data_IF_943094336945
#
_entry.id   IF_943094336945
#
_cell.length_a   1.000
_cell.length_b   1.000
_cell.length_c   1.000
_cell.angle_alpha   90.00
_cell.angle_beta   90.00
_cell.angle_gamma   90.00
#
_symmetry.space_group_name_H-M   'P 1'
#
loop_
_entity.id
_entity.type
_entity.pdbx_description
1 polymer ?
#
# COMPACT_ATOMS: atom_id res chain seq x y z
N UNK A 1 -6.61 -1.48 -15.30
CA UNK A 1 -8.16 -1.75 -14.89
C UNK A 1 -8.61 -2.53 -15.44
N UNK A 2 -8.53 -2.93 -16.57
CA UNK A 2 -9.62 -4.30 -17.23
C UNK A 2 -10.05 -5.64 -16.75
N UNK A 3 -8.83 -5.85 -15.77
CA UNK A 3 -8.88 -7.29 -15.78
C UNK A 3 -9.34 -7.84 -14.53
N UNK A 4 -9.49 -7.40 -13.01
CA UNK A 4 -10.20 -7.33 -11.98
C UNK A 4 -11.95 -8.28 -12.29
N UNK A 5 -12.55 -7.54 -13.22
CA UNK A 5 -13.90 -7.99 -13.40
C UNK A 5 -14.03 -9.52 -14.59
N UNK A 6 -12.82 -10.21 -14.16
CA UNK A 6 -12.57 -11.38 -14.96
C UNK A 6 -12.82 -12.43 -13.73
N UNK A 7 -12.12 -12.39 -12.97
CA UNK A 7 -12.00 -12.84 -11.41
C UNK A 7 -13.51 -13.60 -10.87
N UNK A 8 -14.70 -12.75 -11.53
CA UNK A 8 -15.52 -13.43 -10.51
C UNK A 8 -16.41 -14.15 -11.81
N UNK A 9 -16.13 -14.26 -13.06
CA UNK A 9 -16.76 -15.12 -14.13
C UNK A 9 -17.35 -16.24 -13.85
N UNK A 10 -16.10 -17.20 -12.95
CA UNK A 10 -16.72 -18.16 -12.69
C UNK A 10 -17.95 -18.82 -11.64
N UNK A 11 -18.00 -17.57 -11.01
CA UNK A 11 -19.03 -17.17 -10.38
C UNK A 11 -20.50 -17.79 -10.72
N UNK A 12 -21.62 -18.75 -10.29
CA UNK A 12 -22.52 -18.46 -10.64
C UNK A 12 -23.83 -16.95 -9.76
N UNK A 13 -23.55 -16.88 -9.01
CA UNK A 13 -23.75 -15.81 -8.35
C UNK A 13 -23.00 -14.08 -9.12
N UNK A 14 -22.37 -14.57 -9.80
CA UNK A 14 -21.81 -12.81 -10.09
C UNK A 14 -22.84 -11.98 -10.61
N UNK A 15 -23.90 -12.42 -11.65
CA UNK A 15 -24.70 -11.15 -11.45
C UNK A 15 -25.42 -10.54 -10.32
N UNK A 16 -25.25 -11.00 -9.18
CA UNK A 16 -26.07 -10.64 -7.91
C UNK A 16 -24.75 -9.57 -7.07
N UNK A 17 -23.83 -10.24 -7.19
CA UNK A 17 -22.30 -10.11 -6.64
C UNK A 17 -21.95 -8.87 -7.78
N UNK A 18 -21.86 -8.56 -9.02
CA UNK A 18 -21.93 -7.44 -9.70
C UNK A 18 -22.90 -6.54 -9.30
N UNK A 19 -23.91 -6.62 -9.32
CA UNK A 19 -24.86 -5.60 -8.50
C UNK A 19 -25.12 -5.05 -7.22
N UNK A 20 -24.95 -5.97 -6.17
CA UNK A 20 -24.46 -5.61 -4.82
C UNK A 20 -22.98 -4.68 -4.50
N UNK A 21 -21.97 -4.89 -5.54
CA UNK A 21 -20.58 -4.37 -5.87
C UNK A 21 -21.01 -2.74 -6.07
N UNK A 22 -22.02 -2.72 -7.38
CA UNK A 22 -22.05 -1.76 -7.93
C UNK A 22 -23.09 -0.47 -6.93
N UNK A 23 -24.26 -1.49 -6.02
CA UNK A 23 -24.61 -0.49 -5.35
C UNK A 23 -24.20 0.22 -4.42
N UNK A 24 -23.14 -0.46 -3.58
CA UNK A 24 -21.77 0.01 -2.45
C UNK A 24 -20.93 1.02 -3.28
N UNK A 25 -20.64 0.49 -4.78
CA UNK A 25 -19.73 1.71 -5.57
C UNK A 25 -20.66 3.28 -5.48
N UNK A 26 -22.19 3.09 -5.86
CA UNK A 26 -22.99 4.32 -5.84
C UNK A 26 -23.04 5.06 -4.58
N UNK A 27 -22.57 4.57 -3.30
CA UNK A 27 -22.31 5.23 -2.05
C UNK A 27 -20.86 5.97 -1.71
N UNK A 28 -19.96 5.66 -2.41
CA UNK A 28 -19.04 6.07 -3.19
C UNK A 28 -19.20 7.44 -3.83
N UNK A 29 -18.34 8.83 -3.23
CA UNK A 29 -18.47 10.23 -3.68
C UNK A 29 -18.22 9.77 -5.59
N UNK A 30 -19.06 10.48 -6.28
CA UNK A 30 -19.03 10.44 -8.04
C UNK A 30 -17.90 11.17 -8.11
N UNK A 31 -17.35 11.30 -9.61
CA UNK A 31 -16.81 12.45 -10.12
C UNK A 31 -17.08 13.47 -9.79
N UNK A 32 -18.52 13.86 -10.04
CA UNK A 32 -18.78 15.70 -9.34
C UNK A 32 -18.84 16.35 -8.44
N UNK A 33 -18.51 15.45 -7.14
CA UNK A 33 -18.22 15.25 -5.78
C UNK A 33 -17.00 15.28 -5.45
N UNK A 34 -16.05 14.59 -5.92
CA UNK A 34 -14.76 14.77 -6.52
C UNK A 34 -14.22 16.02 -7.28
N UNK A 35 -14.65 16.67 -8.06
CA UNK A 35 -14.25 17.95 -9.06
C UNK A 35 -14.98 19.06 -7.73
N UNK A 36 -15.79 19.01 -7.22
CA UNK A 36 -16.85 19.69 -6.37
C UNK A 36 -15.03 19.92 -5.27
N UNK A 37 -15.04 18.74 -4.78
CA UNK A 37 -14.09 18.77 -3.46
C UNK A 37 -12.63 20.05 -3.96
N UNK A 38 -12.22 19.14 -5.18
CA UNK A 38 -10.76 19.89 -5.92
C UNK A 38 -10.66 21.29 -6.64
N UNK A 39 -11.94 21.48 -6.71
CA UNK A 39 -12.09 22.84 -6.78
C UNK A 39 -12.69 24.19 -5.40
N UNK A 40 -12.80 23.54 -4.58
CA UNK A 40 -13.20 23.98 -3.37
C UNK A 40 -12.13 24.91 -2.69
N UNK A 41 -12.30 25.68 -2.24
CA UNK A 41 -11.78 27.24 -1.86
C UNK A 41 -10.68 26.83 -0.59
N UNK A 42 -11.43 25.38 -0.07
CA UNK A 42 -10.65 24.77 1.31
C UNK A 42 -9.53 24.03 0.35
N UNK A 43 -9.49 23.30 -0.82
CA UNK A 43 -8.40 22.32 -1.07
C UNK A 43 -7.62 23.74 -1.74
N UNK A 44 -8.06 24.41 -2.67
CA UNK A 44 -7.41 25.49 -3.28
C UNK A 44 -6.52 25.89 -2.03
N UNK A 45 -7.11 26.36 -0.66
CA UNK A 45 -6.35 26.70 0.15
C UNK A 45 -5.19 26.12 0.63
N UNK A 46 -5.72 25.32 1.13
CA UNK A 46 -4.77 23.91 1.63
C UNK A 46 -3.46 23.92 0.30
N UNK A 47 -3.95 23.68 -0.56
CA UNK A 47 -2.36 23.71 -1.75
C UNK A 47 -1.39 24.96 -1.27
N UNK A 48 -2.53 26.16 -1.68
CA UNK A 48 -1.53 27.34 -1.79
C UNK A 48 -0.73 27.68 -0.62
N UNK A 49 -1.12 27.15 1.09
CA UNK A 49 -0.89 27.47 2.25
C UNK A 49 0.61 26.40 2.43
N UNK A 50 0.33 25.36 1.61
CA UNK A 50 1.60 24.36 1.66
C UNK A 50 2.69 24.44 0.61
N UNK A 51 2.12 25.03 -0.51
CA UNK A 51 3.14 25.54 -1.41
C UNK A 51 3.65 26.66 -1.03
N UNK A 52 3.20 28.03 -0.38
CA UNK A 52 3.50 29.10 0.45
C UNK A 52 4.50 28.72 1.15
N UNK A 53 4.32 27.76 2.09
CA UNK A 53 5.31 27.00 3.24
C UNK A 53 6.62 26.40 2.48
N UNK A 54 6.40 25.74 1.63
CA UNK A 54 7.63 25.35 0.78
C UNK A 54 8.20 26.87 0.23
N UNK A 55 7.73 27.15 -0.53
CA UNK A 55 8.66 28.42 -0.95
C UNK A 55 9.21 29.11 -0.46
N UNK A 56 8.62 29.72 0.27
CA UNK A 56 8.94 30.51 1.25
C UNK A 56 10.16 29.92 2.43
N UNK A 57 10.09 28.41 2.42
CA UNK A 57 10.46 28.19 3.28
C UNK A 57 10.66 28.32 4.67
N UNK A 58 9.30 28.02 4.88
CA UNK A 58 8.48 27.92 6.20
C UNK A 58 9.08 27.46 7.53
N UNK A 59 9.90 26.07 7.36
CA UNK A 59 10.34 25.41 8.38
C UNK A 59 11.73 26.39 8.75
N UNK A 60 12.25 27.03 8.13
CA UNK A 60 13.63 28.19 8.65
C UNK A 60 13.64 28.34 9.74
N UNK A 61 12.87 28.65 10.37
CA UNK A 61 12.85 29.89 11.39
C UNK A 61 12.46 29.07 13.09
N UNK A 62 11.72 28.00 12.72
CA UNK A 62 11.44 26.65 13.85
C UNK A 62 13.07 26.26 13.55
N UNK A 63 14.10 26.32 13.24
CA UNK A 63 15.25 25.15 13.32
C UNK A 63 15.92 25.90 14.55
N UNK A 64 16.61 25.12 15.37
CA UNK A 64 17.56 25.72 16.05
C UNK A 64 19.47 25.41 15.44
N UNK A 65 20.31 25.71 15.83
CA UNK A 65 21.87 26.04 15.11
C UNK A 65 22.38 24.42 14.77
N UNK A 66 21.87 23.82 15.32
CA UNK A 66 22.36 22.31 15.18
C UNK A 66 21.41 21.52 14.33
N UNK A 67 20.02 21.88 14.08
CA UNK A 67 19.15 21.99 12.95
C UNK A 67 19.60 22.47 11.94
N UNK A 68 19.86 23.35 11.76
CA UNK A 68 20.85 24.38 10.72
C UNK A 68 22.16 23.54 10.00
N UNK A 69 23.12 23.31 10.67
CA UNK A 69 23.99 22.63 10.91
C UNK A 69 24.04 21.31 10.14
N UNK A 70 22.90 20.44 10.56
CA UNK A 70 22.26 19.37 10.23
C UNK A 70 21.83 19.00 8.66
N UNK A 71 20.90 19.92 8.60
CA UNK A 71 19.74 20.53 7.07
C UNK A 71 21.70 20.87 6.19
N UNK A 72 22.49 21.22 6.32
CA UNK A 72 23.37 22.01 5.67
C UNK A 72 24.71 21.18 5.01
N UNK A 73 24.49 20.03 5.45
CA UNK A 73 24.98 18.51 5.50
C UNK A 73 24.38 17.82 4.40
N UNK A 74 25.30 16.48 3.46
CA UNK A 74 24.76 16.06 1.94
C UNK A 74 23.89 14.89 2.63
N UNK A 75 22.95 14.94 1.97
CA UNK A 75 21.25 14.64 2.55
C UNK A 75 21.48 12.45 2.25
N UNK A 76 22.64 12.66 1.56
CA UNK A 76 23.24 10.71 1.55
C UNK A 76 23.14 10.39 2.98
N UNK A 77 24.22 10.68 3.99
CA UNK A 77 24.19 9.88 5.14
C UNK A 77 22.62 9.99 6.14
N UNK A 78 22.15 10.90 5.55
CA UNK A 78 20.66 11.02 6.45
C UNK A 78 19.42 10.24 5.11
N UNK A 79 19.61 10.07 3.88
CA UNK A 79 19.35 8.93 3.42
C UNK A 79 19.14 7.13 4.13
N UNK A 80 20.53 7.06 4.09
CA UNK A 80 21.15 5.87 4.37
C UNK A 80 20.48 5.37 5.70
N UNK A 81 20.22 6.40 7.00
CA UNK A 81 20.05 6.20 8.44
C UNK A 81 17.94 5.86 8.50
N UNK A 82 17.60 6.63 7.32
CA UNK A 82 16.27 6.66 7.18
C UNK A 82 15.89 5.35 6.54
N UNK A 83 16.47 5.03 5.36
CA UNK A 83 16.05 3.99 5.09
C UNK A 83 17.21 2.77 6.10
N UNK A 84 18.16 2.26 6.02
CA UNK A 84 17.92 1.42 7.56
C UNK A 84 17.39 1.38 8.66
N UNK A 85 16.61 3.08 9.06
CA UNK A 85 15.56 2.59 10.19
C UNK A 85 14.45 2.35 9.53
N UNK A 86 13.54 2.80 8.51
CA UNK A 86 12.36 2.33 7.75
C UNK A 86 12.47 0.69 7.53
N UNK A 87 13.67 0.36 7.47
CA UNK A 87 13.57 -1.16 6.99
C UNK A 87 13.87 -2.36 8.26
N UNK A 88 14.57 -1.63 9.77
CA UNK A 88 14.43 -2.11 10.74
C UNK A 88 12.70 -2.37 11.50
N UNK A 89 12.50 -1.21 10.87
CA UNK A 89 10.32 -1.27 11.10
C UNK A 89 9.94 -1.76 10.42
N UNK A 90 10.48 -2.17 9.08
CA UNK A 90 10.22 -3.11 8.53
C UNK A 90 10.32 -4.88 8.06
N UNK A 91 11.14 -5.15 9.10
CA UNK A 91 11.53 -6.34 9.78
C UNK A 91 11.15 -6.86 10.31
N UNK A 92 10.82 -6.16 11.72
CA UNK A 92 9.77 -6.52 12.35
C UNK A 92 8.65 -6.40 12.55
N UNK A 93 8.07 -5.69 11.26
CA UNK A 93 6.61 -6.00 10.99
C UNK A 93 6.75 -7.38 10.49
N UNK A 94 7.26 -8.15 9.46
CA UNK A 94 7.47 -8.59 8.78
C UNK A 94 8.77 -9.70 8.95
N UNK A 95 8.54 -10.67 10.76
CA UNK A 95 9.31 -11.23 11.25
C UNK A 95 10.00 -12.76 10.31
N UNK A 96 10.97 -12.89 10.20
CA UNK A 96 11.29 -14.11 9.05
C UNK A 96 10.23 -15.42 9.65
N UNK A 97 10.79 -15.58 10.84
CA UNK A 97 10.48 -16.70 11.46
C UNK A 97 8.69 -17.53 12.06
N UNK A 98 7.79 -16.48 11.42
CA UNK A 98 7.11 -16.31 11.64
C UNK A 98 5.79 -16.91 10.25
N UNK A 99 4.88 -17.09 10.40
CA UNK A 99 3.84 -17.12 8.79
C UNK A 99 2.79 -16.64 9.68
N UNK A 100 2.64 -15.55 8.91
CA UNK A 100 1.71 -14.65 9.05
C UNK A 100 0.17 -14.53 8.74
N UNK A 101 -1.02 -14.35 9.10
CA UNK A 101 -2.23 -14.76 8.54
C UNK A 101 -2.55 -13.51 7.60
N UNK A 102 -3.63 -13.49 7.06
CA UNK A 102 -4.38 -12.44 6.49
C UNK A 102 -4.47 -10.88 6.82
N UNK A 103 -4.89 -11.51 8.19
CA UNK A 103 -5.26 -10.30 9.13
C UNK A 103 -4.17 -9.52 9.86
N UNK A 104 -2.95 -10.06 9.81
CA UNK A 104 -1.85 -9.25 10.60
C UNK A 104 -1.38 -9.28 8.91
N UNK A 105 -0.83 -9.83 7.99
CA UNK A 105 -0.89 -8.58 6.79
C UNK A 105 -1.26 -7.56 6.59
N UNK A 106 -2.54 -7.63 6.75
CA UNK A 106 -3.44 -6.09 6.58
C UNK A 106 -2.78 -5.26 7.41
N UNK A 107 -2.35 -5.11 8.65
CA UNK A 107 -2.41 -4.56 9.74
C UNK A 107 -0.78 -3.82 9.26
N UNK A 108 -0.05 -4.29 8.72
CA UNK A 108 1.26 -4.30 8.06
C UNK A 108 1.29 -2.94 6.92
N UNK A 109 0.12 -2.97 6.30
CA UNK A 109 0.09 -2.64 4.86
C UNK A 109 0.52 -0.88 4.74
N UNK A 110 0.41 -0.07 5.74
CA UNK A 110 0.77 1.15 6.03
C UNK A 110 2.47 1.52 6.32
N UNK A 111 3.07 0.27 7.40
CA UNK A 111 4.34 0.23 7.53
C UNK A 111 5.46 -0.19 5.98
N UNK A 112 4.32 -1.08 5.50
CA UNK A 112 4.70 -1.62 3.73
C UNK A 112 5.14 -0.25 3.27
N UNK A 113 3.60 0.66 2.99
CA UNK A 113 3.48 1.71 2.55
C UNK A 113 4.85 2.85 2.56
N UNK A 114 4.74 2.60 3.78
CA UNK A 114 5.64 3.79 4.55
C UNK A 114 6.99 3.83 4.16
N UNK A 115 7.83 2.66 3.97
CA UNK A 115 8.94 2.07 3.63
C UNK A 115 9.51 2.43 2.39
N UNK A 116 7.88 1.97 1.61
CA UNK A 116 8.47 2.05 -0.15
C UNK A 116 8.33 3.28 -0.69
N UNK A 117 7.48 4.16 0.34
CA UNK A 117 7.31 5.82 -0.46
C UNK A 117 8.81 6.48 0.21
N UNK A 118 9.20 5.75 1.67
CA UNK A 118 10.10 6.41 1.86
C UNK A 118 11.60 6.79 1.16
N UNK A 119 11.54 5.49 0.35
CA UNK A 119 12.52 4.87 -0.43
C UNK A 119 12.49 5.76 -1.68
N UNK A 120 11.11 6.09 -1.86
CA UNK A 120 10.91 6.91 -3.44
C UNK A 120 11.84 8.66 -3.08
N UNK A 121 11.45 9.25 -1.70
CA UNK A 121 12.11 10.22 -1.55
C UNK A 121 13.37 10.82 -1.71
N UNK A 122 14.67 9.29 -1.60
CA UNK A 122 15.57 9.01 -1.69
C UNK A 122 16.19 8.41 -3.45
N UNK A 123 15.14 8.29 -4.04
CA UNK A 123 15.47 7.26 -5.36
C UNK A 123 16.64 7.80 -6.33
N UNK A 124 16.70 8.86 -6.21
CA UNK A 124 17.88 9.47 -7.27
C UNK A 124 19.08 9.48 -6.41
N UNK A 125 19.84 9.35 -5.12
CA UNK A 125 20.90 9.05 -4.86
C UNK A 125 20.91 7.51 -4.66
N UNK A 126 20.44 6.50 -5.61
CA UNK A 126 20.76 5.13 -5.61
C UNK A 126 20.62 4.65 -6.75
N UNK A 127 21.28 3.83 -7.09
CA UNK A 127 21.04 2.92 -9.08
C UNK A 127 19.48 2.62 -8.74
N UNK A 128 18.85 2.76 -10.13
CA UNK A 128 17.89 2.14 -10.25
C UNK A 128 17.34 0.86 -10.66
N UNK A 129 18.68 0.16 -10.94
CA UNK A 129 18.70 -1.41 -10.96
C UNK A 129 18.62 -2.23 -9.24
N UNK A 130 19.47 -1.11 -8.58
CA UNK A 130 19.66 -1.83 -7.20
C UNK A 130 18.21 -1.65 -6.79
N UNK A 131 17.68 0.02 -6.48
CA UNK A 131 16.54 0.13 -5.85
C UNK A 131 15.13 -1.03 -6.63
N UNK A 132 15.10 -1.40 -8.03
CA UNK A 132 14.37 -2.12 -8.40
C UNK A 132 14.28 -3.92 -8.07
N UNK A 133 15.40 -4.18 -7.75
CA UNK A 133 15.47 -5.44 -7.51
C UNK A 133 15.35 -5.75 -5.78
N UNK A 134 15.29 -4.69 -4.96
CA UNK A 134 15.31 -4.73 -3.85
C UNK A 134 13.69 -4.26 -3.32
N UNK A 135 13.11 -3.17 -4.25
CA UNK A 135 11.77 -3.13 -3.77
C UNK A 135 10.69 -3.57 -4.64
N UNK A 136 10.79 -4.49 -6.21
CA UNK A 136 9.90 -4.76 -6.24
C UNK A 136 9.24 -6.07 -5.72
N UNK A 137 9.67 -7.17 -4.80
CA UNK A 137 9.08 -7.95 -4.02
C UNK A 137 8.43 -7.53 -2.59
N UNK A 138 8.64 -5.98 -2.25
CA UNK A 138 7.74 -5.56 -1.18
C UNK A 138 6.62 -5.06 -1.89
N UNK A 139 7.22 -4.42 -3.06
CA UNK A 139 5.65 -3.61 -4.00
C UNK A 139 4.72 -4.82 -4.21
N UNK A 140 5.33 -5.99 -4.96
CA UNK A 140 4.31 -7.51 -5.20
C UNK A 140 3.43 -8.04 -3.84
N UNK A 141 4.48 -7.56 -2.90
CA UNK A 141 3.55 -7.87 -0.71
C UNK A 141 2.45 -7.34 -0.76
N UNK A 142 2.69 -5.82 -1.36
CA UNK A 142 1.26 -4.34 -0.66
C UNK A 142 0.50 -5.21 -1.45
N UNK A 143 0.69 -5.52 -3.44
CA UNK A 143 -0.19 -5.51 -4.12
C UNK A 143 -0.59 -6.99 -4.12
N UNK A 144 -0.26 -7.82 -3.25
CA UNK A 144 -0.78 -8.98 -2.14
C UNK A 144 -1.88 -8.84 -1.04
N UNK A 145 -1.63 -7.50 -0.54
CA UNK A 145 -2.16 -7.04 0.52
C UNK A 145 -3.67 -6.40 0.00
N UNK A 146 -3.73 -5.87 -1.10
CA UNK A 146 -4.55 -5.11 -2.01
C UNK A 146 -5.56 -5.97 -2.13
N UNK A 147 -5.04 -6.99 -3.19
CA UNK A 147 -5.66 -8.60 -3.28
C UNK A 147 -6.59 -8.88 -1.97
N UNK A 148 -6.15 -9.06 -0.82
CA UNK A 148 -6.50 -9.56 0.52
C UNK A 148 -7.94 -8.77 0.51
N UNK A 149 -7.73 -7.46 0.86
CA UNK A 149 -8.61 -6.45 1.34
C UNK A 149 -10.03 -6.69 -0.08
N UNK A 150 -9.58 -6.82 -1.35
CA UNK A 150 -10.41 -7.08 -2.33
C UNK A 150 -11.31 -8.03 -2.32
N UNK A 151 -11.08 -8.81 -1.57
CA UNK A 151 -11.93 -10.45 -1.17
C UNK A 151 -12.64 -10.05 0.41
N UNK A 152 -12.43 -8.95 1.30
CA UNK A 152 -13.16 -8.66 2.35
C UNK A 152 -14.19 -7.78 2.18
N UNK A 153 -14.35 -7.14 0.63
CA UNK A 153 -15.69 -6.50 0.17
C UNK A 153 -16.45 -7.43 -0.39
N UNK A 154 -16.09 -9.07 -0.81
CA UNK A 154 -17.18 -9.86 -1.04
C UNK A 154 -17.90 -10.68 0.46
N UNK A 155 -17.46 -10.73 1.48
CA UNK A 155 -17.32 -11.54 2.34
C UNK A 155 -19.09 -10.92 3.27
N UNK A 156 -19.08 -10.27 3.08
CA UNK A 156 -20.82 -9.82 3.57
C UNK A 156 -21.66 -10.61 2.38
N UNK A 157 -21.53 -10.58 1.50
CA UNK A 157 -22.49 -11.24 0.18
C UNK A 157 -22.73 -12.22 0.46
N UNK A 158 -21.74 -13.16 1.14
CA UNK A 158 -22.17 -14.73 1.42
C UNK A 158 -23.32 -14.95 2.05
N UNK A 159 -23.47 -14.15 3.31
CA UNK A 159 -24.84 -14.31 3.89
C UNK A 159 -26.00 -13.55 3.32
N UNK A 160 -25.95 -13.00 1.82
CA UNK A 160 -26.83 -12.46 0.92
C UNK A 160 -27.21 -13.71 0.11
N UNK A 161 -26.55 -14.58 -0.04
CA UNK A 161 -26.79 -15.74 -0.61
C UNK A 161 -27.54 -17.00 -0.12
N UNK A 162 -27.76 -18.21 -0.82
CA UNK A 162 -28.31 -19.75 -0.15
C UNK A 162 -27.60 -20.89 -1.28
N UNK A 163 -28.13 -21.64 -0.73
CA UNK A 163 -27.40 -23.37 -1.28
C UNK A 163 -26.38 -23.10 -1.72
N UNK A 164 -26.31 -23.27 -3.03
CA UNK A 164 -25.13 -24.17 -3.71
C UNK A 164 -24.43 -22.69 -4.13
N UNK A 165 -24.96 -21.50 -4.43
CA UNK A 165 -24.59 -20.06 -4.62
C UNK A 165 -23.64 -19.84 -3.59
N UNK A 166 -24.37 -19.67 -2.08
CA UNK A 166 -23.28 -19.52 -1.06
C UNK A 166 -22.26 -20.21 -0.66
N UNK A 167 -22.29 -21.54 -0.83
CA UNK A 167 -21.11 -22.71 -0.82
C UNK A 167 -20.05 -22.27 -1.81
N UNK A 168 -20.68 -22.16 -3.08
CA UNK A 168 -19.70 -21.99 -4.12
C UNK A 168 -18.70 -20.95 -3.85
N UNK A 169 -19.05 -19.56 -3.39
CA UNK A 169 -18.36 -18.05 -3.07
C UNK A 169 -17.65 -18.72 -2.37
N UNK A 170 -18.20 -18.91 -0.40
CA UNK A 170 -17.39 -19.61 0.66
C UNK A 170 -16.13 -20.15 -0.19
N UNK A 171 -16.64 -21.35 -0.87
CA UNK A 171 -15.38 -22.12 -1.22
C UNK A 171 -13.94 -21.55 -2.09
N UNK A 172 -14.79 -20.66 -3.00
CA UNK A 172 -14.30 -19.54 -4.23
C UNK A 172 -12.96 -18.50 -3.21
N UNK A 173 -14.02 -18.00 -2.21
CA UNK A 173 -13.36 -17.00 -1.42
C UNK A 173 -11.69 -17.86 -0.32
N UNK A 174 -12.01 -18.86 -0.12
CA UNK A 174 -11.27 -19.25 0.84
C UNK A 174 -10.07 -19.78 0.03
N UNK A 175 -10.34 -20.64 -1.11
CA UNK A 175 -9.56 -20.93 -2.12
C UNK A 175 -8.38 -19.93 -2.86
N UNK A 176 -9.04 -18.49 -2.62
CA UNK A 176 -8.49 -17.52 -3.36
C UNK A 176 -7.30 -16.83 -1.89
N UNK A 177 -7.39 -16.93 -1.39
CA UNK A 177 -7.26 -16.13 -0.25
C UNK A 177 -6.16 -16.90 0.54
N UNK A 178 -6.32 -18.30 0.07
CA UNK A 178 -5.08 -19.85 0.34
C UNK A 178 -4.06 -19.40 -0.10
N UNK A 179 -4.30 -18.85 -1.86
CA UNK A 179 -3.52 -18.70 -3.15
C UNK A 179 -2.44 -17.58 -2.67
N UNK A 180 -3.68 -16.52 -2.40
CA UNK A 180 -2.61 -14.81 -2.50
C UNK A 180 -1.69 -15.23 -1.20
N UNK A 181 -2.09 -15.63 0.09
CA UNK A 181 -1.22 -16.16 1.43
C UNK A 181 -0.33 -16.98 1.19
N UNK A 182 -0.35 -18.04 0.06
CA UNK A 182 1.13 -18.60 -0.13
C UNK A 182 1.92 -18.15 -1.04
N UNK A 183 1.38 -16.98 -2.08
CA UNK A 183 2.43 -16.37 -2.71
C UNK A 183 3.01 -15.22 -2.20
N UNK A 184 2.47 -14.31 -1.36
CA UNK A 184 3.11 -13.68 -0.77
C UNK A 184 3.70 -14.17 0.50
N UNK A 185 3.70 -15.29 0.93
CA UNK A 185 4.48 -16.06 1.95
C UNK A 185 5.97 -16.30 1.43
N UNK A 186 5.80 -16.98 -0.34
CA UNK A 186 6.97 -17.02 -0.97
C UNK A 186 7.54 -15.21 -1.42
N UNK A 187 6.93 -14.49 -1.59
CA UNK A 187 7.28 -13.32 -2.05
C UNK A 187 8.44 -12.31 -0.86
N UNK A 188 7.19 -13.02 0.27
CA UNK A 188 7.89 -12.54 1.52
C UNK A 188 9.14 -12.89 1.76
N UNK A 189 9.41 -14.07 2.01
CA UNK A 189 11.09 -14.56 1.74
C UNK A 189 12.01 -14.42 1.45
N UNK A 190 11.80 -13.87 -0.38
CA UNK A 190 12.59 -13.64 -0.56
C UNK A 190 13.07 -11.74 -0.43
N UNK A 191 12.11 -11.54 -0.40
CA UNK A 191 11.86 -9.77 0.22
C UNK A 191 12.81 -9.92 1.27
N UNK A 192 13.17 -10.61 2.25
CA UNK A 192 13.54 -10.65 3.30
C UNK A 192 15.08 -10.37 3.24
N UNK A 193 15.74 -11.71 2.18
CA UNK A 193 16.75 -12.01 1.79
C UNK A 193 17.60 -11.02 1.07
N UNK A 194 16.87 -10.22 0.31
CA UNK A 194 17.18 -9.18 -0.13
C UNK A 194 17.90 -8.03 0.42
N UNK A 195 19.28 -7.61 -0.42
CA UNK A 195 20.30 -7.06 0.24
C UNK A 195 19.89 -5.35 0.07
N UNK A 196 19.96 -4.70 1.35
CA UNK A 196 19.85 -2.87 1.27
C UNK A 196 20.75 -2.67 0.09
N UNK A 197 20.37 -1.69 -0.77
CA UNK A 197 20.69 -1.11 -1.58
C UNK A 197 21.63 0.34 -1.45
N UNK A 198 21.40 0.75 -0.01
CA UNK A 198 22.03 1.79 0.38
C UNK A 198 23.48 1.41 1.54
N UNK A 199 23.53 0.09 1.27
CA UNK A 199 24.81 -0.01 2.63
C UNK A 199 25.93 -0.12 1.55
N UNK A 200 26.08 -0.14 0.00
CA UNK A 200 27.19 0.22 -0.59
C UNK A 200 27.32 1.65 -1.52
#
# INVERSE_FOLDING_TARGET
>A
MEDKGHVLRKLDARKFLVSELKEREQDLPDREDMLRLIHSGRYAGLLLDLSRWILSRGWQPFLDDKAREKMAQSIKPFSMQQLARTWAELMDAFPPEKSLTRQEYIEQQYRLMRNLYTGVGFASLYSMEERNNFRLPWADLLQGIDDLLMLELLEPLVEKLEGEEREQLERWLRRQESSILHAMEQTRQISIEAEPYWQN
#
